data_IF_416905751485
#
_entry.id   IF_416905751485
#
_cell.length_a   1.000
_cell.length_b   1.000
_cell.length_c   1.000
_cell.angle_alpha   90.00
_cell.angle_beta   90.00
_cell.angle_gamma   90.00
#
_symmetry.space_group_name_H-M   'P 1'
#
loop_
_entity.id
_entity.type
_entity.pdbx_description
1 polymer ?
#
# COMPACT_ATOMS: atom_id res chain seq x y z
N UNK A 1 11.24 0.81 -6.52
CA UNK A 1 10.02 0.70 -7.93
C UNK A 1 11.16 -0.65 -8.85
N UNK A 2 10.69 -1.90 -9.25
CA UNK A 2 11.24 -2.77 -9.75
C UNK A 2 11.36 -1.82 -11.13
N UNK A 3 12.57 -1.67 -12.26
CA UNK A 3 12.55 -1.08 -13.72
C UNK A 3 11.69 -2.20 -14.83
N UNK A 4 10.90 -2.07 -15.67
CA UNK A 4 9.89 -2.35 -16.17
C UNK A 4 11.29 -2.57 -17.75
N UNK A 5 11.58 -3.65 -17.87
CA UNK A 5 12.01 -3.89 -19.26
C UNK A 5 11.05 -3.84 -20.68
N UNK A 6 10.88 -2.27 -20.15
CA UNK A 6 9.92 -2.36 -22.01
C UNK A 6 10.44 -2.41 -23.66
N UNK A 7 11.76 -2.92 -23.39
CA UNK A 7 12.95 -2.78 -24.83
C UNK A 7 13.41 -4.13 -24.13
N UNK A 8 14.12 -4.64 -25.59
CA UNK A 8 15.16 -5.58 -25.67
C UNK A 8 16.82 -4.94 -25.40
N UNK A 9 17.14 -3.88 -24.78
CA UNK A 9 18.12 -3.63 -24.49
C UNK A 9 19.30 -4.49 -23.83
N UNK A 10 20.33 -4.89 -24.06
CA UNK A 10 21.41 -5.30 -23.74
C UNK A 10 21.67 -5.31 -22.10
N UNK A 11 21.54 -3.47 -21.69
CA UNK A 11 21.36 -2.87 -20.51
C UNK A 11 20.64 -3.88 -19.01
N UNK A 12 18.78 -4.41 -19.50
CA UNK A 12 18.39 -5.22 -18.58
C UNK A 12 19.38 -6.35 -18.56
N UNK A 13 20.08 -7.22 -19.25
CA UNK A 13 20.82 -8.36 -18.87
C UNK A 13 22.05 -8.17 -17.89
N UNK A 14 22.41 -7.39 -18.21
CA UNK A 14 23.77 -6.30 -17.33
C UNK A 14 23.46 -6.05 -15.76
N UNK A 15 21.76 -5.70 -15.42
CA UNK A 15 21.47 -5.10 -14.38
C UNK A 15 20.82 -6.70 -13.36
N UNK A 16 20.37 -7.69 -14.15
CA UNK A 16 19.50 -9.11 -13.94
C UNK A 16 21.06 -9.20 -13.37
N UNK A 17 22.43 -9.50 -14.07
CA UNK A 17 23.97 -10.07 -13.22
C UNK A 17 24.08 -9.28 -12.01
N UNK A 18 23.89 -8.13 -12.21
CA UNK A 18 24.47 -7.29 -10.51
C UNK A 18 23.30 -7.90 -9.68
N UNK A 19 22.01 -8.55 -9.70
CA UNK A 19 21.12 -8.82 -8.54
C UNK A 19 19.91 -7.77 -8.43
N UNK A 20 19.96 -6.76 -9.81
CA UNK A 20 19.04 -6.28 -9.64
C UNK A 20 17.51 -6.07 -10.14
N UNK A 21 16.27 -6.16 -9.53
CA UNK A 21 14.65 -7.13 -9.35
C UNK A 21 14.15 -6.41 -10.74
N UNK A 22 14.47 -7.14 -11.86
CA UNK A 22 14.13 -6.55 -13.45
C UNK A 22 12.85 -7.54 -13.56
N UNK A 23 11.35 -6.56 -13.43
CA UNK A 23 10.08 -7.35 -13.86
C UNK A 23 10.09 -7.44 -15.56
N UNK A 24 10.14 -9.04 -15.97
CA UNK A 24 9.47 -8.93 -17.45
C UNK A 24 8.05 -8.56 -17.76
N UNK A 25 7.86 -7.85 -18.72
CA UNK A 25 6.61 -6.78 -19.27
C UNK A 25 4.92 -7.87 -18.89
N UNK A 26 5.65 -8.93 -19.22
CA UNK A 26 4.36 -9.71 -18.84
C UNK A 26 3.87 -10.12 -17.11
N UNK A 27 4.65 -10.03 -16.26
CA UNK A 27 4.74 -10.07 -14.62
C UNK A 27 4.46 -8.55 -14.74
N UNK A 28 4.64 -7.79 -14.81
CA UNK A 28 4.98 -5.88 -14.82
C UNK A 28 2.99 -5.95 -15.23
N UNK A 29 2.72 -6.52 -16.55
CA UNK A 29 1.35 -6.05 -16.51
C UNK A 29 0.27 -6.89 -15.76
N UNK A 30 0.52 -7.99 -15.43
CA UNK A 30 -0.06 -8.80 -14.33
C UNK A 30 0.07 -8.18 -12.73
N UNK A 31 0.87 -7.09 -12.59
CA UNK A 31 1.05 -6.28 -11.45
C UNK A 31 -0.69 -5.63 -10.98
N UNK A 32 -1.56 -6.24 -11.30
CA UNK A 32 -2.70 -5.45 -10.91
C UNK A 32 -2.83 -4.80 -9.90
N UNK A 33 -2.41 -3.43 -9.56
CA UNK A 33 -2.48 -2.68 -8.68
C UNK A 33 -3.76 -3.07 -7.53
N UNK A 34 -3.29 -4.13 -6.36
CA UNK A 34 -4.54 -4.47 -5.79
C UNK A 34 -4.92 -3.36 -4.58
N UNK A 35 -6.52 -3.44 -5.33
CA UNK A 35 -6.92 -2.57 -4.24
C UNK A 35 -7.55 -3.42 -2.82
N UNK A 36 -7.02 -2.85 -1.63
CA UNK A 36 -7.10 -3.47 -0.79
C UNK A 36 -7.90 -2.62 0.15
N UNK A 37 -9.32 -2.94 0.87
CA UNK A 37 -9.72 -2.66 1.70
C UNK A 37 -10.24 -3.23 3.04
N UNK A 38 -9.93 -2.07 3.86
CA UNK A 38 -9.77 -2.59 5.56
C UNK A 38 -10.82 -1.68 6.35
N UNK A 39 -11.07 -2.32 7.25
CA UNK A 39 -12.51 -1.53 7.88
C UNK A 39 -12.12 -1.81 9.48
N UNK A 40 -11.41 -0.57 9.87
CA UNK A 40 -11.29 0.14 11.21
C UNK A 40 -12.42 0.22 12.11
N UNK A 41 -12.66 -0.88 12.69
CA UNK A 41 -13.71 -0.20 14.25
C UNK A 41 -12.61 0.38 15.10
N UNK A 42 -12.82 1.54 15.12
CA UNK A 42 -12.27 2.15 15.96
C UNK A 42 -12.97 2.46 17.38
N UNK A 43 -12.57 1.87 18.86
CA UNK A 43 -13.00 2.15 20.33
C UNK A 43 -12.29 3.10 20.99
N UNK A 44 -11.44 3.82 20.27
CA UNK A 44 -10.97 4.33 21.44
C UNK A 44 -11.48 5.73 21.74
N UNK A 45 -11.65 6.28 22.90
CA UNK A 45 -12.18 7.11 23.88
C UNK A 45 -12.28 8.23 22.64
N UNK A 46 -13.18 9.58 22.55
CA UNK A 46 -13.33 10.54 22.20
C UNK A 46 -11.94 11.49 21.82
N UNK A 47 -11.55 12.09 22.80
CA UNK A 47 -9.96 12.51 23.28
C UNK A 47 -8.45 11.75 21.99
N UNK A 48 -9.03 10.71 21.60
CA UNK A 48 -7.79 9.91 21.33
C UNK A 48 -8.96 9.41 19.73
N UNK A 49 -9.72 9.28 19.67
CA UNK A 49 -10.16 8.87 18.12
C UNK A 49 -9.66 9.12 17.31
N UNK A 50 -9.76 10.09 16.75
CA UNK A 50 -9.18 10.68 15.52
C UNK A 50 -7.03 10.53 15.43
N UNK A 51 -6.76 10.57 16.82
CA UNK A 51 -5.51 10.42 16.85
C UNK A 51 -5.45 8.71 16.24
N UNK A 52 -5.76 8.26 17.09
CA UNK A 52 -5.34 6.68 16.61
C UNK A 52 -5.68 6.59 15.08
N UNK A 53 -7.00 6.92 14.44
CA UNK A 53 -7.40 6.99 13.27
C UNK A 53 -5.83 7.36 12.46
N UNK A 54 -5.06 8.51 12.59
CA UNK A 54 -4.32 9.51 11.81
C UNK A 54 -3.17 8.66 12.37
N UNK A 55 -2.74 7.70 13.45
CA UNK A 55 -1.70 6.51 14.25
C UNK A 55 -1.72 5.21 12.49
N UNK A 56 -3.17 5.20 12.75
CA UNK A 56 -2.93 3.60 11.88
C UNK A 56 -3.13 3.86 10.37
N UNK A 57 -3.27 5.37 10.12
CA UNK A 57 -3.44 5.54 8.95
C UNK A 57 -1.33 5.84 7.85
N UNK A 58 -1.01 6.52 9.18
CA UNK A 58 0.41 6.62 8.58
C UNK A 58 1.16 5.34 8.54
N UNK A 59 0.32 4.11 9.54
CA UNK A 59 1.49 3.07 9.91
C UNK A 59 0.90 2.14 8.32
N UNK A 60 -0.40 2.19 8.25
CA UNK A 60 -0.92 1.27 6.73
C UNK A 60 -0.08 2.28 5.30
N UNK A 61 -0.31 3.66 5.34
CA UNK A 61 0.27 4.52 4.23
C UNK A 61 1.85 4.16 4.37
N UNK A 62 2.52 3.81 5.06
CA UNK A 62 4.18 3.10 4.69
C UNK A 62 3.94 1.86 4.42
N UNK A 63 3.17 1.29 4.52
CA UNK A 63 3.15 -0.10 4.11
C UNK A 63 3.28 -0.21 2.24
N UNK A 64 3.92 -1.75 1.53
CA UNK A 64 3.75 -1.51 0.59
C UNK A 64 3.41 -0.74 -1.00
N UNK A 65 3.74 -0.32 -1.33
CA UNK A 65 3.29 1.38 -3.24
C UNK A 65 2.51 0.70 -3.52
N UNK A 66 2.37 -1.02 -3.57
CA UNK A 66 1.86 -1.51 -4.73
C UNK A 66 0.41 -1.60 -4.73
N UNK A 67 -0.27 -1.74 -3.62
CA UNK A 67 -1.63 -1.34 -3.33
C UNK A 67 -2.48 0.03 -2.92
N UNK A 68 -3.56 -0.06 -3.76
CA UNK A 68 -4.27 1.07 -3.53
C UNK A 68 -5.11 0.45 -2.11
N UNK A 69 -5.02 1.19 -0.59
CA UNK A 69 -5.39 0.80 0.34
C UNK A 69 -6.65 2.30 0.41
N UNK A 70 -8.21 1.41 0.75
CA UNK A 70 -9.31 2.12 1.18
C UNK A 70 -9.30 1.61 2.33
N UNK A 71 -9.72 2.79 2.84
CA UNK A 71 -9.95 2.97 4.99
C UNK A 71 -10.96 3.36 4.92
N UNK A 72 -11.80 2.15 5.46
CA UNK A 72 -13.56 2.42 6.37
C UNK A 72 -13.34 2.62 7.82
N UNK A 73 -13.09 3.46 8.37
CA UNK A 73 -13.16 3.70 9.75
C UNK A 73 -14.62 4.00 10.25
N UNK A 74 -14.97 3.13 11.33
CA UNK A 74 -16.32 2.94 12.07
C UNK A 74 -16.01 2.71 13.99
N UNK A 75 -16.84 3.44 14.12
CA UNK A 75 -17.01 3.40 15.74
C UNK A 75 -18.66 3.33 15.93
N UNK A 76 -18.76 2.41 17.12
CA UNK A 76 -19.84 2.44 17.58
C UNK A 76 -20.73 3.36 18.14
N UNK A 77 -22.30 3.30 18.28
CA UNK A 77 -23.09 4.56 18.30
C UNK A 77 -23.30 5.07 19.85
N UNK A 78 -22.46 4.63 20.42
CA UNK A 78 -21.97 5.66 21.86
C UNK A 78 -20.99 5.92 21.92
N UNK A 79 -19.93 6.10 21.50
CA UNK A 79 -18.60 6.92 20.99
C UNK A 79 -18.93 8.01 20.35
N UNK A 80 -19.07 9.03 21.11
CA UNK A 80 -19.13 10.21 20.05
C UNK A 80 -17.89 10.65 19.95
N UNK A 81 -17.70 10.93 18.55
CA UNK A 81 -16.83 12.09 17.58
C UNK A 81 -16.93 13.91 18.26
N UNK A 82 -15.93 14.34 18.94
CA UNK A 82 -15.88 15.00 19.40
C UNK A 82 -15.13 16.69 18.11
#
# INVERSE_FOLDING_TARGET
>A
MPLIAHSELPSFQRLKKQGETILSRDRAEHQTIRELHIGLLNMMPDAALEATERQFFRLVGHSNQIAQFYMHPFSLSNIKRG
#
